data_IF_374075758332
#
_entry.id   IF_374075758332
#
_cell.length_a   1.000
_cell.length_b   1.000
_cell.length_c   1.000
_cell.angle_alpha   90.00
_cell.angle_beta   90.00
_cell.angle_gamma   90.00
#
_symmetry.space_group_name_H-M   'P 1'
#
loop_
_entity.id
_entity.type
_entity.pdbx_description
1 polymer ?
#
# COMPACT_ATOMS: atom_id res chain seq x y z
N UNK A 1 9.40 -14.89 10.68
CA UNK A 1 10.85 -15.15 10.56
C UNK A 1 10.85 -16.31 9.10
N UNK A 2 10.29 -17.21 8.73
CA UNK A 2 10.12 -17.64 7.37
C UNK A 2 9.84 -16.78 6.47
N UNK A 3 9.03 -16.43 6.86
CA UNK A 3 8.53 -15.55 5.88
C UNK A 3 9.88 -14.44 5.30
N UNK A 4 10.84 -14.10 6.07
CA UNK A 4 11.75 -13.15 5.86
C UNK A 4 12.61 -14.19 4.72
N UNK A 5 12.67 -14.88 5.12
CA UNK A 5 13.82 -15.82 4.00
C UNK A 5 13.36 -16.15 2.57
N UNK A 6 11.69 -16.37 2.82
CA UNK A 6 10.88 -16.66 1.38
C UNK A 6 11.18 -15.36 0.84
N UNK A 7 11.07 -14.18 1.62
CA UNK A 7 11.08 -12.53 0.61
C UNK A 7 12.78 -12.57 -0.11
N UNK A 8 13.34 -13.03 1.00
CA UNK A 8 14.92 -13.02 0.22
C UNK A 8 15.47 -13.43 -0.67
N UNK A 9 14.64 -14.95 -0.83
CA UNK A 9 14.47 -15.94 -2.14
C UNK A 9 14.29 -14.95 -3.24
N UNK A 10 13.00 -14.66 -3.13
CA UNK A 10 12.53 -13.33 -4.47
C UNK A 10 12.88 -12.23 -4.32
N UNK A 11 13.77 -12.12 -4.08
CA UNK A 11 13.95 -10.55 -3.79
C UNK A 11 14.48 -9.87 -5.30
N UNK A 12 14.83 -11.10 -6.55
CA UNK A 12 15.59 -10.86 -7.64
C UNK A 12 14.10 -10.36 -8.38
N UNK A 13 12.94 -10.77 -8.00
CA UNK A 13 12.08 -10.09 -8.76
C UNK A 13 11.87 -8.54 -8.78
N UNK A 14 12.04 -8.18 -9.70
CA UNK A 14 11.71 -6.74 -10.57
C UNK A 14 9.98 -6.46 -10.39
N UNK A 15 9.59 -5.89 -9.29
CA UNK A 15 7.83 -5.21 -9.96
C UNK A 15 7.49 -4.13 -10.33
N UNK A 16 6.97 -4.13 -11.37
CA UNK A 16 6.68 -2.86 -12.02
C UNK A 16 5.71 -2.38 -12.15
N UNK A 17 4.50 -2.86 -11.37
CA UNK A 17 3.86 -2.00 -11.20
C UNK A 17 3.04 -1.79 -9.43
N UNK A 18 2.33 -0.92 -9.42
CA UNK A 18 1.96 -0.95 -7.57
C UNK A 18 0.70 -2.03 -7.42
N UNK A 19 0.28 -2.69 -8.51
CA UNK A 19 -0.28 -3.85 -8.28
C UNK A 19 0.34 -5.17 -7.73
N UNK A 20 1.51 -5.13 -8.90
CA UNK A 20 2.32 -6.45 -8.41
C UNK A 20 3.19 -6.39 -6.58
N UNK A 21 3.18 -4.88 -6.63
CA UNK A 21 3.52 -5.23 -5.19
C UNK A 21 2.45 -5.18 -4.07
N UNK A 22 1.49 -4.84 -4.31
CA UNK A 22 0.23 -5.17 -3.59
C UNK A 22 -0.17 -6.55 -3.30
N UNK A 23 0.13 -7.16 -4.37
CA UNK A 23 -0.10 -9.07 -5.25
C UNK A 23 1.43 -9.45 -4.41
N UNK A 24 2.21 -8.89 -4.51
CA UNK A 24 3.52 -9.43 -3.48
C UNK A 24 3.19 -9.57 -1.90
N UNK A 25 3.13 -8.32 -0.91
CA UNK A 25 2.90 -8.34 -0.42
C UNK A 25 1.42 -9.09 0.43
N UNK A 26 0.03 -9.22 0.00
CA UNK A 26 -0.63 -9.91 0.13
C UNK A 26 -0.12 -11.53 0.26
N UNK A 27 0.89 -11.98 -0.54
CA UNK A 27 1.31 -13.23 -0.80
C UNK A 27 2.26 -13.60 0.27
N UNK A 28 3.33 -12.86 0.04
CA UNK A 28 4.51 -12.99 0.85
C UNK A 28 4.59 -11.88 2.38
N UNK A 29 3.67 -11.28 2.05
CA UNK A 29 3.83 -10.22 3.71
C UNK A 29 2.49 -10.64 4.64
N UNK A 30 1.71 -11.79 4.19
CA UNK A 30 0.53 -11.70 4.21
C UNK A 30 0.04 -12.08 6.06
N UNK A 31 1.26 -12.42 7.11
CA UNK A 31 1.14 -12.91 8.23
C UNK A 31 1.56 -11.52 8.81
N UNK A 32 2.52 -10.67 8.25
CA UNK A 32 3.11 -9.79 8.91
C UNK A 32 2.09 -8.27 8.83
N UNK A 33 1.68 -8.58 7.74
CA UNK A 33 0.58 -7.15 7.25
C UNK A 33 -0.44 -7.08 8.04
N UNK A 34 -0.62 -8.54 8.43
CA UNK A 34 -2.21 -8.90 9.28
C UNK A 34 -1.98 -8.35 10.56
N UNK A 35 -0.89 -8.52 11.17
CA UNK A 35 -0.74 -8.34 12.13
C UNK A 35 -0.97 -6.61 12.73
N UNK A 36 -0.84 -5.76 12.14
CA UNK A 36 -0.75 -4.44 11.93
C UNK A 36 -2.32 -4.26 10.54
N UNK A 37 -2.52 -4.81 10.14
CA UNK A 37 -4.02 -4.69 9.21
C UNK A 37 -5.11 -5.62 9.67
N UNK A 38 -6.11 -5.36 10.05
CA UNK A 38 -7.16 -6.54 9.93
C UNK A 38 -8.57 -6.17 9.18
N UNK A 39 -9.88 -6.59 9.51
CA UNK A 39 -10.66 -6.45 8.94
C UNK A 39 -11.60 -5.32 9.82
N UNK A 40 -10.81 -5.08 10.89
CA UNK A 40 -11.33 -3.55 11.65
C UNK A 40 -10.89 -2.50 11.48
N UNK A 41 -9.85 -2.42 10.66
CA UNK A 41 -8.45 -1.10 10.63
C UNK A 41 -9.78 -0.12 9.86
N UNK A 42 -10.32 1.04 10.32
CA UNK A 42 -10.82 1.93 9.42
C UNK A 42 -9.63 2.80 8.79
N UNK A 43 -10.44 4.23 7.77
CA UNK A 43 -9.41 4.41 7.05
C UNK A 43 -8.42 5.57 7.95
N UNK A 44 -8.64 6.43 9.04
CA UNK A 44 -8.30 6.96 9.79
C UNK A 44 -7.03 6.19 10.90
N UNK A 45 -7.39 4.59 10.97
CA UNK A 45 -5.94 4.04 11.67
C UNK A 45 -5.38 3.74 10.46
N UNK A 46 -5.78 3.25 9.12
CA UNK A 46 -4.53 3.39 7.81
C UNK A 46 -4.01 4.26 7.64
N UNK A 47 -4.76 5.93 7.69
CA UNK A 47 -3.85 6.41 7.44
C UNK A 47 -2.85 6.81 8.03
N UNK A 48 -2.85 6.37 10.05
CA UNK A 48 -1.91 6.53 10.59
C UNK A 48 -0.42 5.53 10.88
N UNK A 49 -1.33 4.63 9.59
CA UNK A 49 -0.34 3.64 9.62
C UNK A 49 1.25 4.36 8.70
N UNK A 50 0.78 5.53 8.41
CA UNK A 50 1.56 6.50 7.42
C UNK A 50 3.37 6.76 7.80
N UNK A 51 3.38 6.53 9.02
CA UNK A 51 4.83 6.32 9.57
C UNK A 51 5.45 5.24 10.21
N UNK A 52 4.95 4.37 10.13
CA UNK A 52 4.95 3.24 10.21
C UNK A 52 4.93 2.03 9.67
N UNK A 53 4.30 1.31 9.14
CA UNK A 53 3.80 0.40 7.76
C UNK A 53 3.91 1.01 6.56
N UNK A 54 3.89 2.02 6.17
CA UNK A 54 3.93 3.16 5.14
C UNK A 54 5.06 3.54 5.15
N UNK A 55 6.39 3.42 6.13
CA UNK A 55 7.77 4.01 5.68
C UNK A 55 8.38 2.22 5.30
N UNK A 56 7.74 1.43 6.11
CA UNK A 56 8.63 0.12 5.49
C UNK A 56 8.55 -0.24 3.74
N UNK A 57 6.74 -0.05 3.36
CA UNK A 57 6.69 -0.24 2.21
C UNK A 57 7.64 0.99 1.94
N UNK A 58 7.94 1.78 1.86
CA UNK A 58 8.38 2.47 0.81
C UNK A 58 10.15 2.55 0.73
N UNK A 59 10.95 2.12 1.85
CA UNK A 59 11.81 1.34 2.06
C UNK A 59 12.08 0.20 1.26
N UNK A 60 11.26 -0.80 1.47
CA UNK A 60 11.79 -2.29 0.73
C UNK A 60 11.01 -2.20 -0.51
N UNK A 61 10.35 -1.27 -0.83
CA UNK A 61 10.13 -1.25 -2.29
C UNK A 61 10.32 -0.26 -3.09
N UNK A 62 11.60 0.71 -2.09
CA UNK A 62 12.21 1.89 -3.17
C UNK A 62 11.17 2.39 -3.92
N UNK A 63 10.10 2.94 -2.81
CA UNK A 63 9.24 4.31 -3.45
C UNK A 63 9.79 5.31 -3.56
N UNK A 64 11.03 5.84 -3.10
CA UNK A 64 11.63 6.96 -2.92
C UNK A 64 12.66 7.10 -4.13
N UNK A 65 12.58 6.00 -4.98
CA UNK A 65 13.81 5.96 -6.32
C UNK A 65 12.93 6.72 -7.06
N UNK A 66 13.14 7.84 -7.97
CA UNK A 66 12.27 8.54 -8.95
C UNK A 66 12.73 7.72 -10.21
N UNK A 67 13.45 7.04 -10.45
CA UNK A 67 13.63 5.82 -11.55
C UNK A 67 12.83 4.37 -11.57
N UNK A 68 11.58 4.28 -9.98
CA UNK A 68 10.92 3.32 -9.56
C UNK A 68 10.09 3.34 -10.96
N UNK A 69 9.92 2.03 -12.26
CA UNK A 69 9.26 1.67 -12.46
C UNK A 69 7.62 1.83 -12.02
N UNK A 70 7.58 1.21 -11.03
CA UNK A 70 6.44 1.04 -10.78
C UNK A 70 5.42 2.41 -10.34
N UNK A 71 6.60 2.73 -10.01
CA UNK A 71 5.96 4.52 -9.08
C UNK A 71 5.74 5.32 -10.48
N UNK A 72 6.43 5.30 -11.74
CA UNK A 72 6.35 6.02 -12.17
C UNK A 72 5.44 5.95 -13.00
N UNK A 73 4.53 4.53 -13.78
CA UNK A 73 3.60 3.61 -14.13
C UNK A 73 2.78 4.50 -13.34
N UNK A 74 2.19 4.22 -12.07
CA UNK A 74 1.46 4.71 -11.20
C UNK A 74 0.80 6.02 -11.53
N UNK A 75 2.16 7.08 -11.38
CA UNK A 75 2.05 8.49 -11.08
C UNK A 75 1.02 8.93 -12.65
N UNK A 76 2.04 8.30 -13.83
CA UNK A 76 1.24 8.16 -15.60
C UNK A 76 0.01 7.88 -15.15
N UNK A 77 -0.58 7.08 -14.56
CA UNK A 77 -1.65 6.50 -15.24
C UNK A 77 -2.93 7.13 -14.24
N UNK A 78 -2.59 7.91 -13.56
CA UNK A 78 -3.22 8.33 -12.30
C UNK A 78 -3.39 9.94 -12.55
N UNK A 79 -2.26 10.40 -13.51
CA UNK A 79 -2.05 11.62 -14.21
C UNK A 79 -1.97 12.77 -13.02
N UNK A 80 -1.19 12.46 -12.46
CA UNK A 80 -1.29 12.92 -10.29
C UNK A 80 0.45 13.24 -10.33
N UNK A 81 1.03 13.90 -9.40
CA UNK A 81 2.36 14.06 -9.38
C UNK A 81 2.52 13.22 -8.29
N UNK A 82 3.36 12.26 -8.66
CA UNK A 82 3.66 11.40 -7.51
C UNK A 82 4.44 11.64 -6.40
N UNK A 83 4.04 11.25 -5.20
CA UNK A 83 4.88 10.87 -4.25
C UNK A 83 5.02 9.81 -3.32
N UNK A 84 6.51 9.14 -2.85
CA UNK A 84 6.45 8.55 -2.53
C UNK A 84 5.59 7.91 -0.94
N UNK A 85 4.88 8.77 -0.37
CA UNK A 85 4.38 8.74 1.27
C UNK A 85 2.81 8.34 0.40
N UNK A 86 2.39 9.11 -0.65
CA UNK A 86 0.87 8.84 -1.77
C UNK A 86 0.70 7.57 -2.05
N UNK A 87 1.85 7.00 -2.35
CA UNK A 87 1.89 5.71 -3.27
C UNK A 87 2.11 4.80 -2.02
N UNK A 88 3.01 4.80 -0.89
CA UNK A 88 2.53 3.62 0.19
C UNK A 88 1.33 3.11 1.06
N UNK A 89 0.59 4.95 1.06
CA UNK A 89 -0.98 4.92 1.36
C UNK A 89 -1.42 4.33 0.89
N UNK A 90 -1.90 4.48 -0.69
CA UNK A 90 -2.40 3.85 -1.52
C UNK A 90 -2.43 1.94 -1.44
N UNK A 91 -1.29 2.03 -1.16
CA UNK A 91 -1.26 -0.01 -1.46
C UNK A 91 -1.80 -0.04 0.14
N UNK A 92 -1.30 0.16 1.38
CA UNK A 92 -2.00 0.35 2.66
C UNK A 92 -3.26 0.01 2.34
N UNK A 93 -4.28 1.14 1.65
CA UNK A 93 -5.75 1.06 1.41
C UNK A 93 -6.22 -0.17 1.17
N UNK A 94 -5.27 -0.28 -0.24
CA UNK A 94 -5.68 -1.61 -1.07
C UNK A 94 -5.73 -3.09 -0.40
N UNK A 95 -4.50 -3.01 0.54
CA UNK A 95 -4.37 -4.26 1.68
C UNK A 95 -5.43 -4.37 2.49
N UNK A 96 -5.74 -3.63 2.54
CA UNK A 96 -6.96 -2.77 3.99
C UNK A 96 -8.09 -3.63 3.20
N UNK A 97 -8.66 -2.90 2.07
CA UNK A 97 -9.55 -3.12 1.42
C UNK A 97 -9.79 -4.68 1.00
N UNK A 98 -8.85 -5.49 0.25
CA UNK A 98 -8.96 -6.84 0.36
C UNK A 98 -8.55 -7.62 1.44
N UNK A 99 -8.65 -7.25 2.68
CA UNK A 99 -8.64 -8.02 4.02
C UNK A 99 -10.22 -8.07 4.24
N UNK A 100 -11.10 -6.67 4.39
CA UNK A 100 -11.98 -6.66 4.47
C UNK A 100 -13.51 -6.87 3.46
N UNK A 101 -12.84 -7.03 2.24
CA UNK A 101 -13.64 -8.01 1.09
C UNK A 101 -13.18 -9.53 1.47
N UNK A 102 -12.28 -10.04 1.59
CA UNK A 102 -11.98 -11.35 2.42
C UNK A 102 -12.97 -12.17 3.31
N UNK A 103 -13.82 -10.76 4.42
CA UNK A 103 -14.32 -10.98 5.15
C UNK A 103 -15.64 -10.44 5.09
N UNK A 104 -16.30 -10.62 3.46
CA UNK A 104 -17.47 -9.76 3.52
C UNK A 104 -17.88 -8.22 4.28
N UNK A 105 -16.92 -7.61 3.52
CA UNK A 105 -17.23 -6.23 4.83
C UNK A 105 -17.43 -5.08 3.76
N UNK A 106 -17.72 -4.05 3.91
CA UNK A 106 -17.86 -2.68 3.24
C UNK A 106 -16.17 -2.20 2.86
N UNK A 107 -15.85 -1.94 1.48
CA UNK A 107 -14.98 -1.32 0.99
C UNK A 107 -14.71 -0.08 0.27
N UNK A 108 -16.07 0.76 0.41
CA UNK A 108 -16.55 2.35 -0.20
C UNK A 108 -15.83 3.33 0.93
N UNK A 109 -15.11 3.32 2.47
CA UNK A 109 -14.70 4.17 3.09
C UNK A 109 -13.07 4.25 2.67
N UNK A 110 -12.14 3.00 2.44
CA UNK A 110 -10.84 3.00 1.58
C UNK A 110 -10.95 3.72 -0.04
N UNK A 111 -12.23 3.50 -0.39
CA UNK A 111 -11.64 4.13 -1.79
C UNK A 111 -12.39 5.79 -1.82
N UNK A 112 -12.74 5.97 -0.44
CA UNK A 112 -12.66 7.56 -0.32
C UNK A 112 -11.57 8.39 -0.08
N UNK A 113 -10.83 7.20 0.93
CA UNK A 113 -9.45 7.62 1.52
C UNK A 113 -8.85 7.78 0.23
N UNK A 114 -8.59 6.71 -0.45
CA UNK A 114 -7.79 6.95 -1.76
C UNK A 114 -8.37 8.13 -2.56
N UNK A 115 -9.21 8.77 -2.51
CA UNK A 115 -9.35 9.71 -3.58
C UNK A 115 -9.06 10.91 -2.91
N UNK A 116 -9.10 11.04 -1.71
CA UNK A 116 -8.56 12.22 -1.10
C UNK A 116 -7.10 12.33 -0.91
N UNK A 117 -6.15 11.13 -0.56
CA UNK A 117 -4.70 10.97 -1.22
C UNK A 117 -4.83 11.73 -2.34
N UNK A 118 -5.32 11.18 -3.59
CA UNK A 118 -5.18 11.60 -5.07
C UNK A 118 -4.87 12.84 -5.26
N UNK A 119 -6.46 13.78 -4.14
CA UNK A 119 -6.08 14.63 -4.84
C UNK A 119 -5.31 15.88 -3.71
N UNK A 120 -4.91 15.22 -3.13
CA UNK A 120 -3.82 15.63 -1.69
C UNK A 120 -4.44 16.42 -0.81
N UNK A 121 -5.65 16.25 -0.68
CA UNK A 121 -7.00 17.28 0.15
C UNK A 121 -6.96 16.03 1.56
N UNK A 122 -5.83 16.15 2.72
CA UNK A 122 -6.38 14.88 3.50
C UNK A 122 -6.79 15.34 4.70
N UNK A 123 -6.91 16.72 5.12
CA UNK A 123 -7.99 17.29 5.67
C UNK A 123 -9.46 16.73 5.55
N UNK A 124 -9.80 16.48 4.00
CA UNK A 124 -11.29 16.57 4.15
C UNK A 124 -11.64 15.16 4.67
N UNK A 125 -10.60 14.10 5.14
CA UNK A 125 -10.95 12.57 5.45
C UNK A 125 -11.23 12.61 7.03
N UNK A 126 -10.66 13.69 7.48
CA UNK A 126 -11.26 13.69 8.65
C UNK A 126 -12.43 14.41 9.38
#
# INVERSE_FOLDING_TARGET
>A
MKLKVILNLLKPCILHTIEEIIDYMDVCMHAEVRSVLNAETSPVSALRLHSTLGRDIRNKFSLWNHNNVACRKFHKENNELYHPDSVSQYIINELVKRIRMQNGLDVKPFELTQIYQTTGNYVAIA
#
